data_IF_485703016340
#
_entry.id   IF_485703016340
#
_cell.length_a   1.000
_cell.length_b   1.000
_cell.length_c   1.000
_cell.angle_alpha   90.00
_cell.angle_beta   90.00
_cell.angle_gamma   90.00
#
_symmetry.space_group_name_H-M   'P 1'
#
loop_
_entity.id
_entity.type
_entity.pdbx_description
1 polymer ?
#
# COMPACT_ATOMS: atom_id res chain seq x y z
N UNK A 1 -50.46 -42.64 -10.44
CA UNK A 1 -49.60 -42.44 -9.25
C UNK A 1 -48.50 -42.85 -9.47
N UNK A 2 -47.79 -41.26 -8.48
CA UNK A 2 -46.28 -41.15 -8.65
C UNK A 2 -45.66 -41.04 -7.15
N UNK A 3 -45.30 -42.55 -7.04
CA UNK A 3 -44.15 -42.74 -6.27
C UNK A 3 -43.47 -41.26 -5.31
N UNK A 4 -43.83 -41.17 -4.53
CA UNK A 4 -43.04 -40.23 -3.17
C UNK A 4 -41.54 -40.99 -3.21
N UNK A 5 -40.35 -40.40 -3.81
CA UNK A 5 -39.27 -40.28 -3.06
C UNK A 5 -38.82 -39.52 -1.83
N UNK A 6 -39.27 -40.24 -0.62
CA UNK A 6 -39.06 -39.66 1.12
C UNK A 6 -37.32 -39.97 1.19
N UNK A 7 -36.36 -38.74 0.91
CA UNK A 7 -35.22 -38.54 1.35
C UNK A 7 -35.34 -39.10 2.45
N UNK A 8 -34.56 -40.42 2.43
CA UNK A 8 -33.98 -41.07 4.48
C UNK A 8 -32.87 -40.13 4.48
N UNK A 9 -33.08 -38.83 5.62
CA UNK A 9 -31.53 -38.55 6.23
C UNK A 9 -30.48 -39.99 7.03
N UNK A 10 -29.87 -39.99 6.47
CA UNK A 10 -28.73 -41.24 7.09
C UNK A 10 -28.47 -39.96 8.00
N UNK A 11 -28.60 -41.11 9.04
CA UNK A 11 -27.37 -40.06 10.58
C UNK A 11 -25.84 -39.83 10.04
N UNK A 12 -25.63 -38.54 9.99
CA UNK A 12 -24.29 -38.58 9.74
C UNK A 12 -23.96 -38.29 11.18
N UNK A 13 -23.13 -39.15 11.30
CA UNK A 13 -22.20 -38.87 12.36
C UNK A 13 -22.07 -37.45 12.54
N UNK A 14 -22.22 -36.59 13.10
CA UNK A 14 -22.12 -35.32 13.36
C UNK A 14 -20.41 -35.08 13.29
N UNK A 15 -19.49 -34.67 13.31
CA UNK A 15 -18.40 -34.45 13.82
C UNK A 15 -18.65 -32.72 14.70
N UNK A 16 -18.93 -33.31 15.95
CA UNK A 16 -19.14 -31.34 16.35
C UNK A 16 -17.83 -30.66 16.74
N UNK A 17 -17.87 -30.17 15.78
CA UNK A 17 -16.79 -28.86 15.49
C UNK A 17 -17.03 -28.42 17.52
N UNK A 18 -15.72 -28.39 18.43
CA UNK A 18 -15.56 -27.66 19.04
C UNK A 18 -15.96 -26.21 18.93
N UNK A 19 -16.84 -25.13 19.36
CA UNK A 19 -16.98 -23.99 19.23
C UNK A 19 -15.76 -23.01 19.06
N UNK A 20 -14.72 -23.42 19.74
CA UNK A 20 -13.45 -22.92 19.44
C UNK A 20 -12.83 -22.94 18.15
N UNK A 21 -12.95 -23.85 17.43
CA UNK A 21 -12.91 -24.71 15.93
C UNK A 21 -13.32 -23.83 14.75
N UNK A 22 -14.89 -23.82 15.06
CA UNK A 22 -15.92 -22.61 14.47
C UNK A 22 -15.56 -20.87 14.46
N UNK A 23 -14.62 -21.01 15.59
CA UNK A 23 -14.19 -19.48 15.79
C UNK A 23 -13.43 -19.16 14.90
N UNK A 24 -11.91 -20.46 15.21
CA UNK A 24 -10.73 -20.45 14.92
C UNK A 24 -11.06 -19.84 13.39
N UNK A 25 -11.66 -20.98 13.07
CA UNK A 25 -11.99 -21.22 11.16
C UNK A 25 -12.92 -20.05 10.91
N UNK A 26 -13.46 -19.36 11.36
CA UNK A 26 -14.59 -18.91 10.81
C UNK A 26 -14.51 -17.99 9.37
N UNK A 27 -13.84 -17.28 9.54
CA UNK A 27 -12.86 -16.27 8.24
C UNK A 27 -12.12 -17.25 7.17
N UNK A 28 -11.47 -18.61 7.44
CA UNK A 28 -11.28 -19.30 7.31
C UNK A 28 -11.21 -20.69 6.53
N UNK A 29 -12.55 -21.02 5.89
CA UNK A 29 -13.39 -22.05 5.31
C UNK A 29 -12.41 -23.05 4.68
N UNK A 30 -11.78 -22.72 3.61
CA UNK A 30 -10.59 -23.11 3.11
C UNK A 30 -9.49 -23.47 3.72
N UNK A 31 -9.09 -23.02 5.22
CA UNK A 31 -8.47 -23.65 5.67
C UNK A 31 -8.98 -24.62 6.32
N UNK A 32 -10.01 -24.73 6.75
CA UNK A 32 -10.91 -25.45 7.87
C UNK A 32 -11.16 -26.81 7.32
N UNK A 33 -11.10 -26.91 5.69
CA UNK A 33 -11.57 -27.95 4.59
C UNK A 33 -9.89 -28.41 4.37
N UNK A 34 -8.63 -27.99 4.33
CA UNK A 34 -7.90 -28.29 4.41
C UNK A 34 -7.21 -29.15 5.69
N UNK A 35 -7.95 -28.66 6.66
CA UNK A 35 -7.39 -29.44 7.86
C UNK A 35 -8.18 -30.14 8.72
N UNK A 36 -8.91 -30.00 8.38
CA UNK A 36 -10.41 -31.24 8.81
C UNK A 36 -10.10 -32.56 7.92
N UNK A 37 -9.86 -32.26 6.58
CA UNK A 37 -9.67 -33.28 5.27
C UNK A 37 -8.16 -34.29 5.95
N UNK A 38 -7.20 -33.57 6.04
CA UNK A 38 -5.81 -33.76 6.80
C UNK A 38 -6.21 -34.33 8.25
N UNK A 39 -6.73 -34.14 9.04
CA UNK A 39 -7.11 -34.82 10.38
C UNK A 39 -7.89 -35.92 10.15
N UNK A 40 -8.91 -36.49 9.21
CA UNK A 40 -9.27 -37.39 8.70
C UNK A 40 -8.83 -38.63 8.17
N UNK A 41 -7.83 -38.04 7.88
CA UNK A 41 -6.74 -38.90 6.76
C UNK A 41 -5.35 -39.64 7.48
N UNK A 42 -5.35 -38.70 8.55
CA UNK A 42 -4.16 -39.05 9.32
C UNK A 42 -3.94 -40.53 10.03
N UNK A 43 -4.95 -41.31 10.01
CA UNK A 43 -4.97 -42.47 10.44
C UNK A 43 -4.48 -43.85 9.38
N UNK A 44 -4.22 -43.45 8.15
CA UNK A 44 -3.87 -44.15 7.14
C UNK A 44 -2.35 -44.00 6.45
N UNK A 45 -1.63 -43.29 7.08
CA UNK A 45 -0.16 -43.15 6.45
C UNK A 45 -0.16 -42.10 5.51
N UNK A 46 -0.42 -40.78 5.18
CA UNK A 46 -1.88 -40.45 3.73
C UNK A 46 -0.25 -39.44 3.57
N UNK A 47 0.14 -39.37 1.90
CA UNK A 47 0.70 -38.17 1.22
C UNK A 47 0.05 -38.00 0.16
N UNK A 48 -0.30 -36.39 0.03
CA UNK A 48 -1.36 -36.22 -1.01
C UNK A 48 -1.02 -35.28 -2.14
N UNK A 49 -1.07 -34.85 -3.33
CA UNK A 49 -0.87 -34.17 -4.14
C UNK A 49 -1.35 -33.37 -4.53
N UNK A 50 -0.78 -31.76 -4.11
CA UNK A 50 -1.60 -30.52 -3.71
C UNK A 50 -2.70 -30.38 -5.17
N UNK A 51 -2.25 -30.96 -6.35
CA UNK A 51 -3.41 -30.35 -7.47
C UNK A 51 -4.59 -31.49 -7.32
N UNK A 52 -4.58 -32.49 -6.70
CA UNK A 52 -6.01 -33.50 -6.45
C UNK A 52 -6.56 -32.69 -5.17
N UNK A 53 -6.32 -32.66 -3.95
CA UNK A 53 -6.75 -31.59 -3.33
C UNK A 53 -7.47 -30.46 -3.07
N UNK A 54 -6.55 -29.23 -3.69
CA UNK A 54 -6.60 -27.93 -4.67
C UNK A 54 -8.22 -27.92 -5.41
N UNK A 55 -7.82 -29.28 -6.70
CA UNK A 55 -8.52 -29.27 -7.73
C UNK A 55 -9.90 -30.35 -7.36
N UNK A 56 -10.17 -31.36 -7.24
CA UNK A 56 -10.94 -32.16 -6.57
C UNK A 56 -12.11 -32.33 -5.62
N UNK A 57 -11.21 -31.73 -4.62
CA UNK A 57 -11.74 -31.99 -2.75
C UNK A 57 -12.15 -30.52 -2.75
N UNK A 58 -11.37 -29.31 -2.64
CA UNK A 58 -11.52 -27.97 -2.14
C UNK A 58 -12.30 -27.44 -3.60
N UNK A 59 -11.95 -27.34 -4.52
CA UNK A 59 -12.49 -26.95 -5.45
C UNK A 59 -11.74 -25.21 -5.49
N UNK A 60 -10.61 -25.10 -4.74
CA UNK A 60 -10.19 -23.87 -4.51
C UNK A 60 -9.53 -22.88 -5.61
N UNK A 61 -8.52 -21.70 -6.09
CA UNK A 61 -7.97 -21.27 -6.40
C UNK A 61 -7.09 -21.42 -6.17
N UNK A 62 -5.54 -21.38 -6.82
CA UNK A 62 -3.84 -21.09 -6.31
C UNK A 62 -4.00 -20.46 -5.54
N UNK A 63 -4.94 -19.04 -5.43
CA UNK A 63 -4.47 -17.84 -4.41
C UNK A 63 -5.29 -18.43 -3.09
N UNK A 64 -6.48 -18.93 -3.08
CA UNK A 64 -7.40 -19.70 -1.71
C UNK A 64 -6.09 -20.72 -1.03
N UNK A 65 -5.72 -21.50 -2.07
CA UNK A 65 -4.80 -22.55 -1.30
C UNK A 65 -3.98 -21.96 -0.26
N UNK A 66 -2.95 -20.71 -1.31
CA UNK A 66 -2.30 -20.17 -0.46
C UNK A 66 -2.33 -19.56 0.49
N UNK A 67 -3.61 -19.30 0.66
CA UNK A 67 -4.01 -18.20 2.14
C UNK A 67 -4.47 -19.09 3.20
N UNK A 68 -5.16 -20.55 2.85
CA UNK A 68 -5.55 -21.21 3.46
C UNK A 68 -4.31 -21.82 4.43
N UNK A 69 -3.18 -22.25 3.56
CA UNK A 69 -1.85 -23.13 4.08
C UNK A 69 -1.39 -22.04 4.58
N UNK A 70 -1.32 -20.32 4.49
CA UNK A 70 -0.33 -19.50 5.71
C UNK A 70 -1.36 -19.32 7.29
N UNK A 71 -2.37 -19.22 6.90
CA UNK A 71 -3.37 -19.31 7.79
C UNK A 71 -3.38 -20.67 8.50
N UNK A 72 -3.43 -21.76 8.31
CA UNK A 72 -2.78 -23.29 9.00
C UNK A 72 -1.10 -22.84 9.60
N UNK A 73 -0.25 -22.42 9.08
CA UNK A 73 0.84 -22.12 9.55
C UNK A 73 1.07 -21.10 10.66
N UNK A 74 0.07 -20.01 10.28
CA UNK A 74 0.19 -18.57 11.64
C UNK A 74 -0.45 -19.40 12.73
N UNK A 75 -1.64 -20.16 12.31
CA UNK A 75 -2.09 -20.74 13.93
C UNK A 75 -1.57 -22.29 14.01
N UNK A 76 -0.24 -22.35 13.92
CA UNK A 76 0.65 -23.85 14.24
C UNK A 76 -0.29 -25.19 13.91
N UNK A 77 -1.23 -24.94 13.45
CA UNK A 77 -1.74 -25.91 12.38
C UNK A 77 -1.20 -26.86 11.47
N UNK A 78 -0.35 -26.33 11.16
CA UNK A 78 0.74 -26.66 9.84
C UNK A 78 1.97 -26.40 9.78
N UNK A 79 3.14 -26.89 9.56
CA UNK A 79 4.68 -26.97 9.36
C UNK A 79 4.59 -27.57 7.96
N UNK A 80 6.00 -27.11 7.29
CA UNK A 80 6.18 -27.53 5.98
C UNK A 80 7.45 -27.60 6.10
N UNK A 81 8.23 -28.80 6.04
CA UNK A 81 9.49 -28.91 5.70
C UNK A 81 9.90 -29.19 4.27
N UNK A 82 10.93 -28.39 4.16
CA UNK A 82 11.27 -28.98 2.69
C UNK A 82 12.80 -29.90 2.14
N UNK A 83 11.88 -30.82 1.49
CA UNK A 83 13.10 -31.86 1.22
C UNK A 83 14.01 -31.21 0.33
N UNK A 84 15.46 -31.86 0.38
CA UNK A 84 16.36 -31.18 -1.22
C UNK A 84 16.89 -32.55 -1.42
N UNK A 85 17.55 -33.15 -2.51
CA UNK A 85 18.28 -33.70 -3.01
C UNK A 85 19.79 -34.00 -2.17
N UNK A 86 20.26 -34.48 -2.61
CA UNK A 86 21.78 -34.96 -2.52
C UNK A 86 22.75 -33.76 -2.62
N UNK A 87 21.89 -32.94 -3.65
CA UNK A 87 23.09 -31.60 -5.08
C UNK A 87 22.32 -30.55 -3.86
N UNK A 88 21.82 -30.46 -2.83
CA UNK A 88 21.00 -29.60 -2.07
C UNK A 88 20.06 -28.64 -3.06
N UNK A 89 19.45 -29.55 -3.91
CA UNK A 89 18.31 -28.53 -4.87
C UNK A 89 17.04 -29.19 -3.87
N UNK A 90 16.09 -28.25 -4.11
CA UNK A 90 14.57 -28.36 -3.34
C UNK A 90 14.33 -29.79 -3.98
N UNK A 91 13.76 -30.79 -3.91
CA UNK A 91 12.86 -32.07 -4.40
C UNK A 91 11.59 -31.84 -3.88
N UNK A 92 11.41 -31.38 -2.85
CA UNK A 92 9.67 -31.73 -2.55
C UNK A 92 9.47 -30.71 -1.25
N UNK A 93 8.34 -30.63 -0.84
CA UNK A 93 7.94 -30.28 0.45
C UNK A 93 6.61 -31.38 1.24
N UNK A 94 7.34 -31.68 2.82
CA UNK A 94 6.28 -32.49 3.17
C UNK A 94 5.27 -30.99 3.98
N UNK A 95 4.19 -31.91 4.09
CA UNK A 95 3.39 -30.85 5.20
C UNK A 95 2.49 -31.61 6.28
N UNK A 96 3.32 -31.34 7.58
CA UNK A 96 2.73 -31.60 8.63
C UNK A 96 1.80 -31.06 9.37
N UNK A 97 0.64 -31.65 9.40
CA UNK A 97 -0.50 -31.04 10.10
C UNK A 97 -0.47 -31.14 11.52
N UNK A 98 -0.93 -30.32 12.30
CA UNK A 98 -1.03 -30.87 13.95
C UNK A 98 -2.37 -30.62 13.95
N UNK A 99 -2.82 -31.13 15.18
CA UNK A 99 -4.04 -31.18 16.14
C UNK A 99 -4.14 -30.19 16.75
N UNK A 100 -5.47 -29.59 17.30
CA UNK A 100 -5.57 -28.36 18.33
C UNK A 100 -4.93 -28.77 19.25
N UNK A 101 -4.92 -29.58 20.05
CA UNK A 101 -5.05 -30.13 21.27
C UNK A 101 -3.31 -30.31 21.62
N UNK A 102 -2.10 -30.12 20.83
CA UNK A 102 -0.98 -29.88 21.43
C UNK A 102 -0.56 -28.28 20.55
N UNK A 103 -1.75 -27.65 20.72
CA UNK A 103 -1.55 -26.13 20.95
C UNK A 103 -1.32 -25.29 22.26
N UNK A 104 -2.07 -25.91 23.38
CA UNK A 104 -2.91 -26.18 24.45
C UNK A 104 -1.21 -26.32 25.76
N UNK A 105 -0.43 -26.33 25.70
CA UNK A 105 0.66 -26.32 26.88
C UNK A 105 1.06 -24.64 27.19
N UNK A 106 -0.17 -24.25 27.78
CA UNK A 106 -0.14 -22.84 28.49
C UNK A 106 1.46 -23.35 29.49
N UNK A 107 2.16 -22.39 29.32
CA UNK A 107 3.31 -21.82 30.43
C UNK A 107 2.95 -21.71 31.59
N UNK A 108 3.56 -22.75 32.30
CA UNK A 108 3.74 -22.34 33.83
C UNK A 108 4.29 -21.37 34.60
N UNK A 109 3.86 -20.53 35.18
CA UNK A 109 5.08 -19.75 35.70
C UNK A 109 5.20 -20.29 37.52
N UNK A 110 6.24 -20.50 37.79
CA UNK A 110 6.46 -20.63 39.00
C UNK A 110 7.47 -19.57 39.64
N UNK A 111 6.54 -19.28 40.62
CA UNK A 111 7.74 -18.56 42.08
C UNK A 111 7.06 -19.02 43.32
N UNK A 112 9.26 -19.43 43.82
CA UNK A 112 9.46 -19.70 44.83
C UNK A 112 9.19 -20.35 45.94
N UNK A 113 8.90 -20.92 47.41
CA UNK A 113 9.73 -21.38 48.31
C UNK A 113 8.91 -22.04 49.17
N UNK A 114 9.41 -23.58 49.26
CA UNK A 114 9.97 -24.01 50.38
C UNK A 114 10.11 -25.52 50.69
N UNK A 115 11.60 -25.86 50.64
CA UNK A 115 11.54 -27.33 50.87
C UNK A 115 11.61 -28.08 52.13
N UNK A 116 11.79 -29.08 52.57
CA UNK A 116 12.61 -29.70 52.31
C UNK A 116 12.63 -31.02 52.15
N UNK A 117 13.67 -31.28 51.56
CA UNK A 117 14.40 -33.16 52.08
C UNK A 117 13.41 -34.75 51.60
N UNK A 118 13.84 -35.52 51.33
CA UNK A 118 15.17 -36.63 51.34
C UNK A 118 15.15 -37.54 50.18
N UNK A 119 16.09 -38.47 50.26
CA UNK A 119 16.43 -38.61 48.56
C UNK A 119 16.43 -40.08 48.16
N UNK A 120 17.05 -40.39 47.24
CA UNK A 120 17.34 -41.96 46.59
C UNK A 120 16.93 -42.46 45.76
N UNK A 121 17.27 -43.08 44.03
CA UNK A 121 18.77 -43.62 43.96
C UNK A 121 18.78 -43.64 42.40
N UNK A 122 20.26 -43.25 42.06
CA UNK A 122 20.97 -43.49 40.69
C UNK A 122 20.96 -44.86 40.38
N UNK A 123 20.68 -45.15 39.12
CA UNK A 123 20.69 -46.14 38.17
C UNK A 123 21.34 -45.70 36.65
N UNK A 124 22.49 -46.25 36.19
CA UNK A 124 23.38 -45.63 35.37
C UNK A 124 22.64 -46.35 34.04
N UNK A 125 22.71 -46.04 32.38
CA UNK A 125 22.25 -46.68 31.15
C UNK A 125 23.47 -47.71 31.31
N UNK A 126 23.00 -48.35 30.42
CA UNK A 126 23.69 -49.39 29.72
C UNK A 126 23.72 -49.08 28.38
N UNK A 127 24.99 -49.53 27.40
CA UNK A 127 25.19 -49.47 26.22
C UNK A 127 24.68 -50.32 25.16
N UNK A 128 24.60 -49.94 23.82
CA UNK A 128 24.56 -50.46 22.67
C UNK A 128 23.46 -51.28 22.48
N UNK A 129 22.77 -51.28 20.98
CA UNK A 129 23.05 -50.96 19.70
C UNK A 129 22.21 -50.82 18.54
N UNK A 130 22.66 -50.66 17.23
CA UNK A 130 21.72 -49.93 16.34
C UNK A 130 20.37 -51.02 16.04
N UNK A 131 19.25 -50.29 15.87
CA UNK A 131 18.93 -50.56 14.52
C UNK A 131 17.27 -49.49 14.00
N UNK A 132 16.88 -49.60 12.51
CA UNK A 132 15.91 -48.60 12.32
C UNK A 132 14.59 -48.36 12.35
N UNK A 133 13.83 -47.47 12.08
CA UNK A 133 12.33 -47.64 11.76
C UNK A 133 11.85 -46.67 13.25
N UNK A 134 11.42 -45.58 13.35
CA UNK A 134 10.71 -44.80 14.53
C UNK A 134 9.42 -44.46 14.71
N UNK A 135 8.39 -45.69 15.13
CA UNK A 135 7.11 -45.38 15.55
C UNK A 135 6.50 -45.11 16.91
N UNK A 136 5.85 -44.39 16.80
CA UNK A 136 5.62 -43.19 17.84
C UNK A 136 4.46 -44.64 18.83
N UNK A 137 4.28 -44.01 20.23
CA UNK A 137 3.35 -44.40 21.07
C UNK A 137 3.09 -43.70 22.06
N UNK A 138 1.73 -43.69 22.17
CA UNK A 138 1.30 -42.39 23.24
C UNK A 138 1.00 -42.99 24.84
N UNK A 139 1.35 -41.92 25.68
CA UNK A 139 0.86 -41.92 26.60
C UNK A 139 -0.33 -41.52 27.25
N UNK A 140 -1.01 -41.66 28.42
CA UNK A 140 -2.42 -41.45 29.09
C UNK A 140 -2.84 -40.78 30.32
N UNK A 141 -3.61 -39.73 30.17
CA UNK A 141 -4.49 -39.06 30.98
C UNK A 141 -4.26 -38.93 32.82
N UNK A 142 -4.41 -38.35 33.22
CA UNK A 142 -5.98 -37.85 34.09
C UNK A 142 -5.73 -36.80 35.35
N UNK A 143 -6.57 -35.69 35.30
CA UNK A 143 -7.82 -34.95 35.56
C UNK A 143 -7.54 -35.03 36.96
N UNK A 144 -8.35 -33.91 38.29
CA UNK A 144 -9.30 -33.01 37.89
C UNK A 144 -9.65 -32.49 39.06
N UNK A 145 -10.96 -31.38 39.48
CA UNK A 145 -10.49 -30.51 39.90
C UNK A 145 -11.41 -30.21 41.65
N UNK A 146 -11.28 -28.63 41.79
CA UNK A 146 -12.69 -27.71 42.30
C UNK A 146 -12.43 -26.10 42.79
N UNK A 147 -13.00 -25.53 42.09
CA UNK A 147 -13.58 -23.75 42.48
C UNK A 147 -14.06 -23.70 44.19
N UNK A 148 -13.68 -22.49 44.30
CA UNK A 148 -14.88 -21.18 45.25
C UNK A 148 -14.24 -19.78 45.12
N UNK A 149 -14.22 -19.13 44.96
CA UNK A 149 -15.41 -17.98 44.36
C UNK A 149 -15.12 -16.85 45.87
N UNK A 150 -14.44 -15.42 46.11
CA UNK A 150 -15.30 -14.96 45.30
C UNK A 150 -15.47 -13.48 45.32
N UNK A 151 -15.10 -12.48 44.47
CA UNK A 151 -15.52 -11.42 44.13
C UNK A 151 -14.86 -9.99 44.92
N UNK A 152 -14.81 -8.72 44.18
CA UNK A 152 -14.90 -7.85 43.03
C UNK A 152 -15.15 -6.58 43.43
N UNK A 153 -14.59 -5.77 42.77
CA UNK A 153 -15.06 -4.82 41.93
C UNK A 153 -14.66 -4.10 40.59
N UNK A 154 -15.46 -3.97 39.73
CA UNK A 154 -14.18 -3.27 38.32
C UNK A 154 -14.89 -1.82 39.05
N UNK A 155 -13.84 -0.89 37.38
CA UNK A 155 -14.26 0.25 36.91
C UNK A 155 -13.52 0.04 35.60
N UNK A 156 -14.74 -0.36 34.30
CA UNK A 156 -15.12 -0.10 33.25
C UNK A 156 -14.17 0.53 32.08
N UNK A 157 -13.71 0.04 31.37
CA UNK A 157 -12.95 0.67 29.75
C UNK A 157 -14.08 -0.31 28.83
N UNK A 158 -14.89 0.14 28.53
CA UNK A 158 -16.05 -0.12 27.64
C UNK A 158 -14.87 0.44 26.52
N UNK A 159 -14.87 -0.82 25.44
CA UNK A 159 -14.13 -0.92 24.46
C UNK A 159 -14.81 -0.50 23.67
N UNK A 160 -14.81 0.72 22.54
CA UNK A 160 -15.90 1.13 22.00
C UNK A 160 -16.00 0.48 20.74
N UNK A 161 -17.55 -0.34 20.32
CA UNK A 161 -18.21 -0.79 19.01
C UNK A 161 -17.49 0.05 18.14
N UNK A 162 -17.03 0.47 17.49
CA UNK A 162 -16.83 0.94 15.88
C UNK A 162 -16.99 -0.53 15.05
N UNK A 163 -17.99 -1.25 14.95
CA UNK A 163 -17.72 -1.46 13.49
C UNK A 163 -17.42 -0.81 12.40
N UNK A 164 -16.27 -1.22 12.01
CA UNK A 164 -15.79 -0.89 11.26
C UNK A 164 -16.02 -1.94 10.00
N UNK A 165 -16.99 -1.84 9.28
CA UNK A 165 -17.20 -2.88 8.32
C UNK A 165 -16.03 -3.44 8.05
N UNK A 166 -15.55 -5.01 8.11
CA UNK A 166 -14.38 -5.34 7.10
C UNK A 166 -14.50 -4.80 5.74
N UNK A 167 -14.15 -4.11 5.07
CA UNK A 167 -14.32 -3.59 3.66
C UNK A 167 -13.67 -5.04 2.78
N UNK A 168 -15.48 -5.21 1.73
CA UNK A 168 -15.15 -6.30 1.00
C UNK A 168 -13.86 -6.49 0.14
N UNK A 169 -13.20 -8.14 -0.57
CA UNK A 169 -12.60 -8.03 -1.74
C UNK A 169 -12.48 -6.91 -2.60
N UNK A 170 -13.60 -6.30 -3.32
CA UNK A 170 -14.25 -5.77 -4.52
C UNK A 170 -13.87 -4.84 -3.90
N UNK A 171 -14.20 -4.41 -2.71
CA UNK A 171 -14.20 -2.82 -2.27
C UNK A 171 -12.59 -1.84 -2.56
N UNK A 172 -11.83 -3.29 -2.43
CA UNK A 172 -10.78 -3.38 -2.00
C UNK A 172 -9.90 -2.91 -3.62
N UNK A 173 -10.37 -3.69 -4.14
CA UNK A 173 -9.92 -3.69 -5.85
C UNK A 173 -10.60 -2.42 -6.20
N UNK A 174 -11.51 -1.97 -6.14
CA UNK A 174 -12.41 -0.41 -6.37
C UNK A 174 -11.48 0.16 -6.10
N UNK A 175 -11.07 0.70 -5.31
CA UNK A 175 -10.24 1.21 -4.69
C UNK A 175 -9.02 1.93 -5.46
N UNK A 176 -8.36 0.54 -5.80
CA UNK A 176 -7.08 0.79 -6.60
C UNK A 176 -7.25 1.05 -8.46
N UNK A 177 -8.38 0.50 -8.96
CA UNK A 177 -8.87 0.44 -10.25
C UNK A 177 -9.18 2.19 -10.13
N UNK A 178 -10.08 2.72 -9.15
CA UNK A 178 -10.22 4.08 -9.48
C UNK A 178 -9.05 4.90 -9.10
N UNK A 179 -8.30 4.57 -8.46
CA UNK A 179 -6.73 5.71 -8.37
C UNK A 179 -6.50 5.37 -9.61
N UNK A 180 -5.78 4.30 -10.06
CA UNK A 180 -5.15 4.22 -11.55
C UNK A 180 -5.47 4.61 -12.29
N UNK A 181 -6.99 4.91 -12.46
CA UNK A 181 -7.85 5.14 -13.70
C UNK A 181 -7.43 7.04 -13.83
N UNK A 182 -6.55 7.22 -12.58
CA UNK A 182 -6.60 8.61 -12.64
C UNK A 182 -4.86 9.02 -13.35
N UNK A 183 -4.47 8.07 -13.29
CA UNK A 183 -2.35 7.85 -13.75
C UNK A 183 -2.10 7.09 -14.86
N UNK A 184 -3.07 7.55 -15.70
CA UNK A 184 -2.66 7.01 -17.21
C UNK A 184 -1.55 6.83 -17.81
N UNK A 185 -0.94 6.45 -18.70
CA UNK A 185 0.35 5.95 -19.52
C UNK A 185 1.36 5.48 -18.30
N UNK A 186 2.65 6.01 -18.51
CA UNK A 186 3.67 5.06 -17.81
C UNK A 186 3.75 5.40 -16.67
N UNK A 187 3.84 3.88 -15.37
CA UNK A 187 3.80 3.73 -14.03
C UNK A 187 4.72 3.79 -13.28
N UNK A 188 5.53 4.00 -12.42
CA UNK A 188 6.57 3.70 -11.53
C UNK A 188 6.20 3.27 -9.92
N UNK A 189 6.07 2.29 -9.76
CA UNK A 189 5.83 1.79 -8.25
C UNK A 189 7.43 2.29 -7.88
N UNK A 190 7.21 2.05 -6.45
CA UNK A 190 7.94 2.13 -5.41
C UNK A 190 7.44 1.78 -3.89
N UNK A 191 7.85 0.23 -3.79
CA UNK A 191 7.56 -0.02 -2.20
C UNK A 191 8.56 0.17 -1.52
N UNK A 192 7.98 0.09 0.00
CA UNK A 192 8.85 0.54 0.98
C UNK A 192 8.74 -0.82 1.56
N UNK A 193 9.78 -1.02 3.45
CA UNK A 193 9.48 -1.82 4.20
C UNK A 193 8.77 -1.01 4.96
N UNK A 194 7.28 -1.18 5.46
CA UNK A 194 6.42 -0.61 6.53
C UNK A 194 6.84 -0.48 7.87
N UNK A 195 6.78 -2.13 7.43
CA UNK A 195 6.96 -3.29 8.96
C UNK A 195 8.92 -3.16 9.02
N UNK A 196 9.48 -2.04 10.29
CA UNK A 196 10.78 -2.06 10.95
C UNK A 196 11.56 -3.27 11.34
N UNK A 197 10.69 -4.39 11.33
CA UNK A 197 10.93 -5.36 12.28
C UNK A 197 11.18 -6.20 10.96
N UNK A 198 10.90 -6.34 9.98
CA UNK A 198 11.07 -6.85 8.51
C UNK A 198 12.06 -7.33 8.29
N UNK A 199 13.43 -8.30 8.49
CA UNK A 199 14.34 -8.79 7.85
C UNK A 199 14.59 -8.70 6.11
N UNK A 200 13.14 -8.32 5.83
CA UNK A 200 13.46 -8.98 3.89
C UNK A 200 13.56 -7.37 3.33
N UNK A 201 14.23 -7.08 2.70
CA UNK A 201 14.35 -5.97 1.79
C UNK A 201 13.27 -5.94 1.09
N UNK A 202 12.14 -4.94 1.28
CA UNK A 202 11.00 -4.81 -0.08
C UNK A 202 11.18 -3.47 -0.39
N UNK A 203 12.07 -2.89 -0.32
CA UNK A 203 12.80 -1.81 -0.96
C UNK A 203 13.24 -2.31 -2.67
N UNK A 204 11.81 -2.00 -3.49
CA UNK A 204 11.32 -2.20 -4.81
C UNK A 204 11.19 -1.44 -5.68
N UNK A 205 11.71 -1.05 -6.69
CA UNK A 205 10.95 -0.19 -8.28
C UNK A 205 10.61 -1.37 -9.04
N UNK A 206 9.23 -1.34 -9.53
CA UNK A 206 8.58 -2.05 -10.83
C UNK A 206 8.02 -0.77 -11.86
N UNK A 207 8.14 -0.79 -12.84
CA UNK A 207 8.10 0.20 -13.59
C UNK A 207 6.48 -0.55 -14.94
N UNK A 208 5.59 -0.24 -15.01
CA UNK A 208 4.38 -0.89 -15.38
C UNK A 208 3.48 -2.06 -15.40
N UNK A 209 4.33 -2.61 -14.15
CA UNK A 209 3.89 -3.99 -13.34
C UNK A 209 3.18 -3.72 -11.98
N UNK A 210 2.22 -4.30 -11.96
CA UNK A 210 1.21 -4.42 -10.63
C UNK A 210 1.30 -5.85 -9.78
N UNK A 211 1.40 -6.72 -10.56
CA UNK A 211 1.67 -8.11 -10.99
C UNK A 211 1.86 -8.82 -9.45
N UNK A 212 3.32 -7.91 -8.77
CA UNK A 212 4.10 -8.36 -7.64
C UNK A 212 3.76 -7.26 -6.35
N UNK A 213 2.74 -6.32 -6.65
CA UNK A 213 2.81 -5.41 -5.32
C UNK A 213 1.81 -6.01 -4.25
N UNK A 214 0.86 -6.89 -4.93
CA UNK A 214 0.16 -7.56 -3.58
C UNK A 214 1.09 -8.79 -2.88
N UNK A 215 1.82 -9.47 -3.04
CA UNK A 215 3.06 -9.77 -2.78
C UNK A 215 3.84 -9.05 -1.80
N UNK A 216 3.99 -8.08 -2.17
CA UNK A 216 5.17 -7.18 -1.47
C UNK A 216 4.23 -6.53 -0.38
N UNK A 217 2.85 -6.00 -0.37
CA UNK A 217 2.15 -5.79 0.66
C UNK A 217 1.65 -6.82 1.60
N UNK A 218 1.61 -8.19 1.06
CA UNK A 218 1.47 -9.06 2.22
C UNK A 218 2.45 -9.13 3.11
N UNK A 219 3.82 -9.50 2.83
CA UNK A 219 5.14 -9.64 3.30
C UNK A 219 5.26 -7.91 4.41
N UNK A 220 4.45 -6.92 4.16
CA UNK A 220 4.80 -5.61 4.92
C UNK A 220 5.64 -4.44 4.23
N UNK A 221 4.91 -4.60 3.05
CA UNK A 221 5.90 -3.29 2.31
C UNK A 221 4.22 -2.33 1.82
N UNK A 222 4.89 -1.15 2.06
CA UNK A 222 3.94 0.00 1.91
C UNK A 222 4.16 -0.11 0.22
N UNK A 223 3.76 0.28 -0.53
CA UNK A 223 2.75 0.66 -1.94
C UNK A 223 2.59 2.30 -2.53
N UNK A 224 3.94 2.33 -3.44
CA UNK A 224 3.62 3.58 -3.40
C UNK A 224 3.45 4.15 -4.83
N UNK A 225 3.04 4.68 -5.79
CA UNK A 225 2.96 5.55 -7.17
C UNK A 225 3.79 6.51 -7.34
N UNK A 226 5.19 6.41 -7.92
CA UNK A 226 5.40 8.16 -8.56
C UNK A 226 4.52 8.64 -9.28
N UNK A 227 4.37 9.69 -8.89
CA UNK A 227 2.48 10.61 -9.05
C UNK A 227 2.78 11.21 -10.40
N UNK A 228 3.83 11.50 -10.61
CA UNK A 228 4.27 12.23 -11.86
C UNK A 228 4.66 11.14 -12.81
N UNK A 229 4.54 11.41 -14.17
CA UNK A 229 5.10 10.58 -15.20
C UNK A 229 6.19 10.24 -15.66
N UNK A 230 6.87 9.03 -15.23
CA UNK A 230 7.98 8.87 -15.68
C UNK A 230 8.74 7.88 -16.97
N UNK A 231 10.09 8.07 -17.01
CA UNK A 231 9.98 7.66 -18.53
C UNK A 231 10.24 5.68 -18.80
N UNK A 232 10.20 5.49 -17.99
CA UNK A 232 9.70 3.86 -17.12
C UNK A 232 11.35 3.17 -16.86
N UNK A 233 12.64 4.24 -16.86
CA UNK A 233 13.94 4.16 -16.71
C UNK A 233 13.95 4.63 -15.06
N UNK A 234 13.59 4.98 -14.62
CA UNK A 234 13.78 5.36 -13.44
C UNK A 234 13.24 6.19 -12.86
N UNK A 235 13.51 6.95 -11.36
CA UNK A 235 12.52 8.21 -11.02
C UNK A 235 13.40 9.28 -10.41
N UNK A 236 14.42 9.74 -10.81
CA UNK A 236 15.21 10.55 -10.90
C UNK A 236 14.39 11.64 -11.64
N UNK A 237 15.06 13.51 -11.37
CA UNK A 237 13.90 14.12 -11.81
C UNK A 237 14.14 13.98 -13.49
N UNK A 238 15.11 13.59 -14.24
CA UNK A 238 15.39 13.46 -15.23
C UNK A 238 14.70 12.35 -16.07
N UNK A 239 14.31 11.35 -15.08
CA UNK A 239 13.12 10.46 -15.56
C UNK A 239 11.70 10.76 -15.51
N UNK A 240 11.59 12.17 -15.34
CA UNK A 240 10.43 12.49 -15.33
C UNK A 240 9.60 13.52 -16.67
N UNK A 241 8.69 13.07 -17.42
CA UNK A 241 8.13 13.31 -18.71
C UNK A 241 6.99 14.34 -18.65
N UNK A 242 6.03 14.39 -17.57
CA UNK A 242 5.23 15.03 -17.48
C UNK A 242 4.27 15.07 -15.45
N UNK A 243 4.05 16.47 -15.18
CA UNK A 243 3.44 16.31 -14.34
C UNK A 243 1.83 15.93 -14.44
N UNK A 244 1.45 15.02 -13.66
CA UNK A 244 -0.30 14.31 -13.61
C UNK A 244 -1.00 15.29 -12.92
N UNK A 245 -0.48 15.85 -12.14
CA UNK A 245 -1.00 16.08 -10.31
C UNK A 245 -0.29 16.97 -9.61
N UNK A 246 -0.99 17.99 -8.95
CA UNK A 246 -0.20 18.69 -7.83
C UNK A 246 -1.19 17.91 -6.71
N UNK A 247 -0.26 18.05 -5.67
CA UNK A 247 -1.01 17.46 -4.31
C UNK A 247 -0.48 17.92 -2.99
N UNK A 248 -1.15 17.49 -2.06
CA UNK A 248 -0.60 17.92 -0.39
C UNK A 248 -0.85 16.66 0.25
N UNK A 249 0.41 15.86 1.63
CA UNK A 249 0.12 15.21 2.06
C UNK A 249 -0.19 16.04 3.84
N UNK A 250 -1.15 15.39 4.39
CA UNK A 250 -1.70 16.13 5.01
C UNK A 250 -1.56 15.51 6.82
N UNK A 251 0.16 15.52 6.94
CA UNK A 251 0.30 14.41 7.97
C UNK A 251 -0.74 14.73 9.48
N UNK A 252 -1.91 14.74 9.72
CA UNK A 252 -2.31 15.61 10.81
C UNK A 252 -3.03 16.44 10.90
N UNK A 253 -2.47 17.52 9.40
CA UNK A 253 -3.37 18.76 9.63
C UNK A 253 -4.88 18.55 8.93
N UNK A 254 -5.17 19.53 9.53
CA UNK A 254 -7.30 19.25 8.81
C UNK A 254 -7.14 19.15 7.45
N UNK A 255 -8.37 18.45 7.29
CA UNK A 255 -8.72 17.87 5.76
C UNK A 255 -9.93 18.69 5.69
N UNK A 256 -10.34 19.72 6.02
CA UNK A 256 -11.51 20.71 5.98
C UNK A 256 -11.16 21.48 4.91
N UNK A 257 -10.14 22.68 5.49
CA UNK A 257 -9.87 23.11 4.61
C UNK A 257 -9.44 23.07 3.08
N UNK A 258 -9.07 22.01 3.29
CA UNK A 258 -8.53 21.68 1.60
C UNK A 258 -9.49 21.54 0.78
N UNK A 259 -11.13 20.80 1.50
CA UNK A 259 -12.21 20.04 0.76
C UNK A 259 -13.05 21.93 0.06
N UNK A 260 -12.12 22.69 0.50
CA UNK A 260 -12.81 24.41 0.23
C UNK A 260 -12.12 24.40 -1.00
N UNK A 261 -11.34 23.67 -1.63
CA UNK A 261 -10.70 23.50 -2.85
C UNK A 261 -10.55 22.77 -3.99
N UNK A 262 -11.95 21.93 -3.92
CA UNK A 262 -12.41 20.98 -4.49
C UNK A 262 -11.00 20.00 -5.17
N UNK A 263 -10.61 19.67 -4.26
CA UNK A 263 -9.39 17.96 -4.75
C UNK A 263 -10.40 17.23 -5.73
N UNK A 264 -9.60 16.83 -6.87
CA UNK A 264 -10.08 16.15 -7.65
C UNK A 264 -9.97 14.48 -6.89
N UNK A 265 -9.47 13.67 -5.94
CA UNK A 265 -8.90 13.07 -5.67
C UNK A 265 -8.49 12.98 -4.04
N UNK A 266 -9.31 12.52 -2.73
CA UNK A 266 -8.52 12.33 -1.47
C UNK A 266 -8.71 10.77 -1.37
N UNK A 267 -7.45 10.59 -0.63
CA UNK A 267 -7.13 9.25 -0.59
C UNK A 267 -6.74 9.77 1.51
N UNK A 268 -7.23 8.85 2.12
CA UNK A 268 -7.30 8.47 3.86
C UNK A 268 -5.84 7.66 3.41
N UNK A 269 -4.87 7.65 4.48
CA UNK A 269 -3.32 6.72 3.77
C UNK A 269 -3.64 5.96 5.37
N UNK A 270 -3.89 6.74 6.44
CA UNK A 270 -3.88 5.83 7.77
C UNK A 270 -4.91 6.71 8.71
N UNK A 271 -5.35 6.71 9.83
CA UNK A 271 -6.62 7.28 10.28
C UNK A 271 -6.13 8.61 10.40
N UNK A 272 -7.37 9.67 10.16
CA UNK A 272 -7.17 11.02 10.00
C UNK A 272 -5.64 11.21 9.82
N UNK A 273 -4.89 10.74 8.53
CA UNK A 273 -4.11 11.08 8.01
C UNK A 273 -4.89 11.07 6.13
N UNK A 274 -4.41 12.02 5.52
CA UNK A 274 -5.14 12.23 3.82
C UNK A 274 -3.81 12.71 2.90
N UNK A 275 -3.77 12.31 1.68
CA UNK A 275 -3.32 13.25 0.76
C UNK A 275 -4.49 13.57 -0.13
N UNK A 276 -4.15 14.98 -0.64
CA UNK A 276 -5.23 15.42 -1.53
C UNK A 276 -4.42 15.71 -2.98
N UNK A 277 -5.31 15.47 -3.78
CA UNK A 277 -4.80 15.68 -5.20
C UNK A 277 -5.51 16.70 -5.98
N UNK A 278 -4.93 17.58 -7.09
CA UNK A 278 -5.63 18.46 -7.37
C UNK A 278 -4.90 17.78 -9.58
N UNK A 279 -5.71 17.19 -10.23
CA UNK A 279 -5.12 16.34 -11.72
C UNK A 279 -5.45 18.15 -12.77
N UNK A 280 -3.82 17.82 -12.94
CA UNK A 280 -3.25 19.08 -14.02
C UNK A 280 -3.09 18.66 -15.74
N UNK A 281 -3.14 19.48 -16.53
CA UNK A 281 -3.14 19.58 -17.97
C UNK A 281 -2.13 20.65 -18.66
N UNK A 282 -0.89 20.05 -19.49
CA UNK A 282 0.24 20.78 -19.44
C UNK A 282 0.69 21.37 -18.64
N UNK A 283 0.64 20.99 -17.47
CA UNK A 283 1.99 21.74 -16.38
C UNK A 283 3.16 21.72 -16.67
N UNK A 284 3.91 23.00 -16.52
CA UNK A 284 5.47 23.18 -16.48
C UNK A 284 6.30 22.29 -15.23
N UNK A 285 7.21 21.32 -15.59
CA UNK A 285 8.18 20.67 -14.58
C UNK A 285 8.67 21.77 -13.65
N UNK A 286 9.24 22.96 -13.92
CA UNK A 286 9.76 23.72 -13.23
C UNK A 286 8.64 24.44 -11.95
N UNK A 287 7.36 24.61 -12.33
CA UNK A 287 6.57 25.21 -11.58
C UNK A 287 6.57 23.98 -10.23
N UNK A 288 6.36 22.84 -10.66
CA UNK A 288 6.24 21.70 -9.82
C UNK A 288 6.32 22.23 -8.36
N UNK A 289 7.66 22.27 -7.99
CA UNK A 289 8.45 22.35 -6.45
C UNK A 289 7.99 23.38 -5.86
N UNK A 290 7.84 24.85 -6.65
CA UNK A 290 6.99 26.16 -5.57
C UNK A 290 5.97 26.04 -5.48
N UNK A 291 4.70 25.37 -6.52
CA UNK A 291 3.49 24.93 -6.50
C UNK A 291 3.45 24.28 -5.02
N UNK A 292 4.16 22.85 -5.01
CA UNK A 292 4.09 22.41 -3.68
C UNK A 292 4.29 23.06 -2.88
N UNK A 293 5.40 23.38 -2.55
CA UNK A 293 5.40 24.55 -1.04
C UNK A 293 4.28 25.71 -1.00
N UNK A 294 3.67 25.86 -1.77
CA UNK A 294 2.96 27.32 -1.94
C UNK A 294 1.46 26.15 -1.26
N UNK A 295 1.08 24.87 -1.49
CA UNK A 295 0.06 24.08 -0.85
C UNK A 295 0.62 23.62 0.37
N UNK A 296 1.62 22.72 0.31
CA UNK A 296 2.20 22.52 1.84
C UNK A 296 2.09 23.50 3.46
N UNK A 297 2.35 25.18 2.58
CA UNK A 297 2.37 26.56 3.40
C UNK A 297 0.33 27.14 3.64
N UNK A 298 -0.10 26.72 2.60
CA UNK A 298 -1.54 26.77 2.79
C UNK A 298 -1.94 26.22 3.61
N UNK A 299 -1.93 24.82 3.78
CA UNK A 299 -2.73 23.53 3.99
C UNK A 299 -1.83 22.88 5.69
N UNK A 300 -0.81 23.50 6.09
CA UNK A 300 0.17 23.22 7.15
C UNK A 300 0.70 21.50 6.58
N UNK A 301 0.82 21.28 5.31
CA UNK A 301 0.93 19.99 5.18
C UNK A 301 2.30 20.02 5.41
N UNK A 302 3.01 18.63 4.77
CA UNK A 302 4.21 17.93 5.24
C UNK A 302 4.96 18.34 3.76
N UNK A 303 6.29 19.97 4.57
CA UNK A 303 7.22 20.72 3.97
C UNK A 303 8.10 20.12 2.85
N UNK A 304 8.67 18.47 3.26
CA UNK A 304 8.77 17.63 2.41
C UNK A 304 8.83 17.58 1.03
N UNK A 305 7.36 17.10 0.55
CA UNK A 305 6.58 16.64 -0.14
C UNK A 305 6.65 17.42 -1.61
N UNK A 306 7.87 18.37 -1.85
CA UNK A 306 8.07 19.41 -3.14
C UNK A 306 8.91 18.93 -4.24
N UNK A 307 9.34 17.34 -3.89
CA UNK A 307 10.21 16.75 -5.10
C UNK A 307 9.24 16.52 -6.44
N UNK A 308 9.28 16.97 -7.52
CA UNK A 308 8.96 16.31 -8.72
C UNK A 308 8.92 14.68 -8.79
N UNK A 309 9.51 14.22 -8.16
CA UNK A 309 9.56 12.35 -8.03
C UNK A 309 9.06 11.96 -7.09
N UNK A 310 8.20 12.64 -6.59
CA UNK A 310 7.70 12.06 -5.27
C UNK A 310 6.60 10.90 -5.61
N UNK A 311 6.48 9.93 -4.40
CA UNK A 311 5.94 8.68 -4.31
C UNK A 311 4.97 9.20 -3.60
N UNK A 312 3.39 8.25 -3.80
CA UNK A 312 2.31 8.31 -2.84
C UNK A 312 1.90 7.40 -2.17
N UNK A 313 1.31 7.42 -1.61
CA UNK A 313 0.13 5.65 -1.24
C UNK A 313 -0.66 5.01 -2.10
N UNK A 314 -0.73 4.01 -2.64
CA UNK A 314 -1.88 3.86 -3.35
C UNK A 314 -2.94 3.34 -2.27
N UNK A 315 -4.23 3.60 -2.43
CA UNK A 315 -5.56 2.87 -1.80
C UNK A 315 -5.63 1.47 -2.33
N UNK A 316 -6.13 0.72 -1.14
CA UNK A 316 -6.34 -0.27 -1.82
C UNK A 316 -5.27 -1.44 -0.97
N UNK A 317 -4.56 -0.89 -0.47
CA UNK A 317 -3.36 -1.57 -0.24
C UNK A 317 -3.21 -1.06 1.78
N UNK A 318 -3.00 -2.66 2.56
CA UNK A 318 -2.44 -2.40 4.09
C UNK A 318 -1.40 -1.48 4.23
N UNK A 319 -1.34 0.00 5.02
CA UNK A 319 -0.23 0.49 5.80
C UNK A 319 -0.18 -0.49 6.77
N UNK A 320 1.04 -0.31 6.91
CA UNK A 320 1.50 -1.45 8.14
C UNK A 320 2.60 -1.44 9.19
N UNK A 321 3.33 0.18 9.26
CA UNK A 321 3.67 0.79 9.74
C UNK A 321 3.60 0.96 11.38
N UNK A 322 2.11 0.97 11.74
CA UNK A 322 1.45 0.65 13.16
C UNK A 322 0.26 0.00 13.08
N UNK A 323 -0.45 0.41 13.73
CA UNK A 323 -2.02 -0.78 13.02
C UNK A 323 -2.30 -0.65 11.76
N UNK A 324 -2.56 -1.96 11.60
CA UNK A 324 -3.09 -2.34 10.14
C UNK A 324 -4.12 -1.49 9.76
N UNK A 325 -4.28 -0.72 8.56
CA UNK A 325 -5.22 0.12 8.12
C UNK A 325 -5.13 0.06 6.50
N UNK A 326 -6.60 -0.36 6.09
CA UNK A 326 -6.43 -0.13 4.99
C UNK A 326 -7.09 0.95 4.38
N UNK A 327 -5.68 1.39 3.37
CA UNK A 327 -5.62 2.52 2.65
C UNK A 327 -6.93 3.02 1.96
N UNK A 328 -7.55 4.30 1.72
CA UNK A 328 -9.09 4.71 1.08
C UNK A 328 -9.09 5.29 0.29
N UNK A 329 -10.35 5.39 -0.74
CA UNK A 329 -10.65 6.92 -1.21
C UNK A 329 -11.85 7.18 -0.74
N UNK A 330 -11.46 9.11 0.19
CA UNK A 330 -12.92 9.15 1.11
C UNK A 330 -13.48 10.33 0.16
N UNK A 331 -12.85 10.29 -1.13
CA UNK A 331 -13.43 11.64 -2.10
C UNK A 331 -12.63 11.39 -3.58
N UNK A 332 -13.58 11.19 -4.74
CA UNK A 332 -13.74 11.63 -5.88
C UNK A 332 -14.27 12.32 -6.14
N UNK A 333 -13.66 12.81 -7.13
CA UNK A 333 -14.84 13.85 -7.75
C UNK A 333 -14.19 14.25 -9.39
N UNK A 334 -15.44 14.09 -10.30
CA UNK A 334 -15.04 14.54 -11.67
C UNK A 334 -15.45 15.47 -12.62
N UNK A 335 -14.24 16.30 -11.75
CA UNK A 335 -14.18 17.95 -12.70
C UNK A 335 -12.88 17.81 -13.32
N UNK A 336 -12.91 18.64 -14.68
CA UNK A 336 -11.60 18.54 -15.36
C UNK A 336 -10.71 18.84 -15.18
N UNK A 337 -9.57 18.27 -15.41
CA UNK A 337 -7.97 18.33 -14.76
C UNK A 337 -7.68 20.05 -15.04
N UNK A 338 -7.31 20.69 -14.21
CA UNK A 338 -6.86 22.07 -14.10
C UNK A 338 -5.46 22.35 -14.82
N UNK A 339 -5.60 23.45 -15.57
CA UNK A 339 -4.61 24.07 -16.51
C UNK A 339 -3.61 24.44 -15.77
N UNK A 340 -2.32 25.27 -16.03
CA UNK A 340 -1.23 25.75 -15.19
C UNK A 340 -1.79 27.15 -14.36
N UNK A 341 -2.31 27.88 -15.30
CA UNK A 341 -2.87 28.80 -15.24
C UNK A 341 -4.45 28.90 -14.06
N UNK A 342 -4.90 28.19 -14.17
CA UNK A 342 -5.91 27.87 -13.10
C UNK A 342 -5.28 27.38 -12.04
N UNK A 343 -3.97 26.66 -11.64
CA UNK A 343 -3.73 26.20 -10.74
C UNK A 343 -3.19 27.76 -10.04
N UNK A 344 -2.42 28.41 -11.20
CA UNK A 344 -1.69 29.98 -10.51
C UNK A 344 -3.14 30.82 -9.90
N UNK A 345 -4.14 30.40 -10.37
CA UNK A 345 -5.41 31.56 -9.99
C UNK A 345 -5.83 30.52 -8.30
N UNK A 346 -6.19 29.77 -8.30
CA UNK A 346 -6.84 28.97 -7.59
C UNK A 346 -5.64 29.18 -6.37
N UNK A 347 -3.85 28.86 -6.43
CA UNK A 347 -3.37 28.17 -5.23
C UNK A 347 -1.87 29.84 -5.70
N UNK A 348 -2.19 30.89 -5.34
CA UNK A 348 -1.43 32.12 -6.00
C UNK A 348 -0.53 32.14 -5.12
N UNK A 349 0.69 31.74 -5.15
CA UNK A 349 2.36 31.84 -4.95
C UNK A 349 2.35 32.98 -3.64
N UNK A 350 2.42 32.87 -2.49
CA UNK A 350 3.36 34.29 -1.88
C UNK A 350 4.05 35.18 -2.48
N UNK A 351 3.61 36.78 -2.50
CA UNK A 351 4.17 37.37 -3.06
C UNK A 351 5.32 37.69 -2.34
N UNK A 352 6.20 37.23 -3.29
CA UNK A 352 7.92 38.18 -2.77
C UNK A 352 8.10 39.05 -2.43
N UNK A 353 9.00 39.84 -1.83
CA UNK A 353 8.82 41.35 -2.16
C UNK A 353 10.07 41.51 -3.19
N UNK A 354 9.73 41.94 -4.08
CA UNK A 354 10.41 42.08 -5.60
C UNK A 354 11.29 43.38 -4.93
N UNK A 355 12.46 43.57 -4.98
CA UNK A 355 13.42 44.44 -5.04
C UNK A 355 12.96 45.35 -6.47
N UNK A 356 12.41 46.44 -6.05
CA UNK A 356 12.05 47.42 -7.43
C UNK A 356 13.12 47.94 -7.91
N UNK A 357 12.85 46.86 -9.29
CA UNK A 357 14.11 47.89 -10.03
C UNK A 357 13.48 49.02 -11.13
N UNK A 358 14.05 50.30 -11.43
CA UNK A 358 13.29 51.31 -11.93
C UNK A 358 12.29 50.69 -13.56
N UNK A 359 11.03 51.41 -13.59
CA UNK A 359 10.45 51.54 -14.49
C UNK A 359 10.86 51.81 -16.00
N UNK A 360 10.59 50.82 -17.18
CA UNK A 360 10.89 51.19 -18.31
C UNK A 360 11.43 51.57 -19.50
N UNK A 361 12.25 51.04 -20.17
CA UNK A 361 12.53 51.41 -21.29
C UNK A 361 11.72 50.76 -22.71
N UNK A 362 11.52 51.65 -23.37
CA UNK A 362 10.81 51.22 -24.64
C UNK A 362 11.62 50.08 -25.58
N UNK A 363 11.40 48.58 -25.47
CA UNK A 363 11.98 47.71 -26.17
C UNK A 363 11.87 47.91 -27.51
N UNK A 364 13.17 47.43 -28.09
CA UNK A 364 13.77 47.75 -29.49
C UNK A 364 12.24 46.38 -30.33
N UNK A 365 11.92 46.70 -31.68
CA UNK A 365 10.85 45.79 -32.05
C UNK A 365 11.56 44.90 -32.99
N UNK A 366 12.39 44.90 -32.83
CA UNK A 366 13.65 43.42 -32.82
C UNK A 366 13.86 42.33 -32.58
N UNK A 367 13.41 41.31 -32.60
CA UNK A 367 13.57 40.09 -31.56
C UNK A 367 14.95 39.54 -31.62
N UNK A 368 15.99 39.53 -31.07
CA UNK A 368 17.33 38.53 -31.15
C UNK A 368 17.48 37.09 -30.96
N UNK A 369 16.35 37.01 -30.77
CA UNK A 369 15.73 35.22 -30.54
C UNK A 369 16.00 34.40 -31.71
N UNK A 370 16.92 33.57 -31.93
CA UNK A 370 17.04 33.10 -33.07
C UNK A 370 16.50 31.50 -33.47
N UNK A 371 15.70 31.37 -32.17
CA UNK A 371 14.57 29.83 -32.22
C UNK A 371 13.62 29.88 -32.91
N UNK A 372 12.93 28.98 -32.99
CA UNK A 372 10.97 29.00 -33.16
C UNK A 372 10.26 29.38 -32.30
N UNK A 373 9.13 30.25 -32.55
CA UNK A 373 8.27 30.90 -31.59
C UNK A 373 7.37 30.01 -31.18
N UNK A 374 6.65 29.09 -30.13
CA UNK A 374 5.79 28.43 -29.40
C UNK A 374 6.20 26.78 -29.95
N UNK A 375 5.24 25.84 -30.07
CA UNK A 375 5.01 24.53 -29.77
C UNK A 375 3.56 24.08 -29.71
N UNK A 376 3.29 22.99 -30.79
CA UNK A 376 1.99 21.93 -30.52
C UNK A 376 1.55 21.79 -29.10
N UNK A 377 -0.16 21.54 -29.46
CA UNK A 377 -0.78 21.31 -28.54
C UNK A 377 -0.05 20.32 -27.80
N UNK A 378 -0.36 20.44 -25.80
CA UNK A 378 0.63 19.41 -25.05
C UNK A 378 1.30 20.23 -24.46
N UNK A 379 2.33 20.67 -24.95
CA UNK A 379 3.66 21.22 -24.31
C UNK A 379 3.97 22.41 -24.26
N UNK A 380 2.96 23.52 -24.64
CA UNK A 380 2.77 24.58 -24.81
C UNK A 380 3.10 25.78 -23.18
N UNK A 381 2.33 25.71 -22.19
CA UNK A 381 2.72 26.24 -21.22
C UNK A 381 4.29 25.95 -20.51
N UNK A 382 4.86 24.25 -20.74
CA UNK A 382 6.36 23.97 -20.41
C UNK A 382 7.01 24.68 -21.37
N UNK A 383 6.60 24.27 -22.54
CA UNK A 383 7.73 24.93 -23.37
C UNK A 383 7.90 26.92 -22.92
N UNK A 384 7.16 27.57 -23.09
CA UNK A 384 6.71 28.69 -22.69
C UNK A 384 7.10 29.08 -20.75
N UNK A 385 7.10 28.33 -20.25
CA UNK A 385 7.88 28.69 -19.10
C UNK A 385 9.38 28.31 -18.78
N UNK A 386 9.99 26.94 -19.91
CA UNK A 386 11.21 26.72 -20.05
C UNK A 386 11.71 28.16 -20.88
N UNK A 387 11.30 28.88 -21.78
CA UNK A 387 11.79 29.52 -22.74
C UNK A 387 11.89 31.05 -21.81
N UNK A 388 10.82 31.33 -21.26
CA UNK A 388 11.13 32.50 -20.37
C UNK A 388 11.98 32.06 -18.99
N UNK A 389 12.22 30.87 -18.44
CA UNK A 389 13.07 30.53 -17.43
C UNK A 389 14.83 30.72 -17.73
N UNK A 390 15.04 30.48 -19.40
CA UNK A 390 16.23 30.27 -19.68
C UNK A 390 16.19 31.85 -20.11
N UNK A 391 15.56 33.29 -20.63
CA UNK A 391 15.77 34.13 -20.18
C UNK A 391 16.32 34.92 -18.86
N UNK A 392 15.55 34.27 -17.63
CA UNK A 392 15.79 34.77 -16.53
C UNK A 392 17.39 34.17 -16.11
N UNK A 393 17.65 33.23 -16.28
CA UNK A 393 18.95 32.41 -15.97
C UNK A 393 20.18 33.17 -16.87
N UNK A 394 19.75 33.93 -17.85
CA UNK A 394 20.40 34.80 -18.90
C UNK A 394 20.40 36.42 -18.11
N UNK A 395 19.56 36.48 -16.97
CA UNK A 395 19.06 37.85 -16.70
C UNK A 395 18.90 39.25 -17.20
N UNK A 396 18.03 38.47 -18.15
CA UNK A 396 17.31 39.50 -19.27
C UNK A 396 16.29 40.69 -18.60
N UNK A 397 16.04 41.54 -19.12
CA UNK A 397 15.37 42.77 -18.68
C UNK A 397 13.49 42.31 -18.39
N UNK A 398 12.80 42.63 -18.09
CA UNK A 398 11.23 41.81 -17.52
C UNK A 398 10.86 42.54 -18.91
N UNK A 399 10.94 43.54 -19.29
CA UNK A 399 10.01 44.26 -20.20
C UNK A 399 10.10 43.11 -21.45
N UNK A 400 11.63 42.79 -21.81
CA UNK A 400 12.01 42.30 -22.85
C UNK A 400 11.68 40.50 -23.39
N UNK A 401 11.49 40.68 -21.67
CA UNK A 401 10.65 38.87 -21.33
C UNK A 401 9.52 38.86 -21.29
N UNK A 402 8.77 39.83 -21.53
CA UNK A 402 7.10 40.16 -21.34
C UNK A 402 7.01 39.92 -23.08
N UNK A 403 7.46 41.45 -23.65
CA UNK A 403 7.61 41.08 -25.18
C UNK A 403 7.67 39.49 -25.97
N UNK A 404 8.84 38.80 -25.99
CA UNK A 404 9.06 37.84 -26.63
C UNK A 404 8.03 36.54 -25.63
N UNK A 405 8.17 36.55 -24.43
CA UNK A 405 6.74 35.33 -24.10
C UNK A 405 5.40 35.47 -24.73
N UNK A 406 5.01 36.76 -24.96
CA UNK A 406 3.88 36.75 -26.20
C UNK A 406 3.71 36.36 -27.66
N UNK A 407 5.13 36.83 -28.29
CA UNK A 407 5.43 36.39 -29.33
C UNK A 407 5.53 34.61 -29.48
N UNK A 408 6.19 34.47 -28.31
CA UNK A 408 6.12 32.61 -28.12
C UNK A 408 5.13 32.49 -27.69
N UNK A 409 3.90 32.33 -26.96
CA UNK A 409 2.53 32.06 -26.82
C UNK A 409 1.75 32.17 -27.92
N UNK A 410 1.87 33.40 -28.58
CA UNK A 410 1.20 33.79 -30.14
C UNK A 410 1.62 32.49 -31.05
N UNK A 411 2.67 32.36 -31.45
CA UNK A 411 3.36 31.16 -32.20
C UNK A 411 3.05 29.39 -31.53
N UNK A 412 2.28 29.34 -30.47
CA UNK A 412 1.99 28.25 -30.43
C UNK A 412 0.51 27.51 -31.35
N UNK A 413 0.79 26.16 -31.29
CA UNK A 413 -0.67 25.70 -31.97
C UNK A 413 -1.09 24.64 -31.08
N UNK A 414 -2.60 24.96 -30.58
CA UNK A 414 -3.33 26.72 -30.93
C UNK A 414 -2.67 27.85 -29.99
N UNK A 415 -2.84 28.78 -30.26
CA UNK A 415 -2.36 30.05 -29.84
C UNK A 415 -2.57 30.36 -28.30
N UNK A 416 -1.70 30.71 -27.67
CA UNK A 416 -1.74 31.00 -26.01
C UNK A 416 -3.20 32.17 -25.35
N UNK A 417 -3.61 32.25 -24.90
CA UNK A 417 -4.27 33.33 -24.45
C UNK A 417 -3.69 34.36 -23.90
N UNK A 418 -4.16 35.84 -23.92
CA UNK A 418 -3.03 36.42 -22.96
C UNK A 418 -2.89 37.03 -21.41
N UNK A 419 -4.27 35.80 -20.93
CA UNK A 419 -4.14 35.00 -19.51
C UNK A 419 -3.37 34.06 -19.32
N UNK A 420 -3.46 33.20 -20.42
CA UNK A 420 -2.30 32.18 -20.08
C UNK A 420 -1.17 32.75 -19.77
N UNK A 421 -0.40 33.53 -20.76
CA UNK A 421 0.90 33.72 -21.28
C UNK A 421 1.27 34.76 -20.37
N UNK A 422 0.19 35.57 -19.30
CA UNK A 422 0.99 36.52 -18.35
C UNK A 422 0.82 35.42 -17.06
N UNK A 423 0.16 34.77 -16.81
CA UNK A 423 0.18 33.94 -15.46
C UNK A 423 1.21 33.04 -15.69
N UNK A 424 1.77 32.68 -17.09
CA UNK A 424 3.27 31.86 -16.64
C UNK A 424 4.55 32.64 -16.47
N UNK A 425 4.31 33.92 -16.89
CA UNK A 425 5.37 35.21 -16.79
C UNK A 425 5.19 35.47 -15.62
N UNK A 426 3.98 35.77 -14.86
CA UNK A 426 4.24 36.26 -13.49
C UNK A 426 4.78 35.09 -12.50
N UNK A 427 4.46 33.81 -12.93
CA UNK A 427 4.94 32.74 -11.81
C UNK A 427 6.77 32.60 -12.09
N UNK A 428 7.00 32.54 -13.09
CA UNK A 428 8.52 32.24 -13.47
C UNK A 428 9.28 33.42 -13.18
N UNK A 429 9.28 34.94 -13.71
CA UNK A 429 9.36 35.88 -13.25
C UNK A 429 9.72 36.51 -11.99
N UNK A 430 8.92 35.17 -10.40
CA UNK A 430 8.76 35.32 -8.95
C UNK A 430 10.45 34.36 -9.41
N UNK A 431 10.77 33.76 -9.60
CA UNK A 431 12.14 32.95 -9.40
C UNK A 431 13.84 33.67 -9.56
N UNK A 432 13.74 35.07 -10.45
CA UNK A 432 14.57 35.70 -11.15
C UNK A 432 15.00 36.80 -10.05
N UNK A 433 15.85 35.84 -9.06
CA UNK A 433 16.43 36.45 -7.59
C UNK A 433 18.06 36.78 -8.20
#
# INVERSE_FOLDING_TARGET
MSDGYQARTIKSAGIYLAPEMVELFALNPEAHYIWLYAMMMANTGWTFRKKFVKDRYIGCGEWKWKAAIRFLISVGLLEIVVTRNKKGKINGREYIFRDLANRLEIVSFDDDDDEPKTPSKTRKPAKINHLTEGQFSPCVDKTDPLCTSSREKAVHTQKPTILEAEMDQDQIEQHRARFMKHFTGKNTFQTFSDNKESKVNLAKVFHNDMSRLDDVNYYGGGIFLTINETDGKGRKRDNIKRVRAIFVDLDGSPLEPVLEYDPHLVVETSPGKYHAYWFVKDFPLEAFSPTQKTLAEMFEGDPVVNDISRVMRIPGYWHQKGEPFMSRIVLESYYEPLSYAEVVQKFPPKPVKQWSRPKEQEYDENSDYKGQYGTDKGNRNHGLARFIGGMVKRRKDFGHMHNEAYRWGKGCNPPLSDNEIESVLRSVGRYAA
#
